data_IF_953387635614
#
_entry.id   IF_953387635614
#
_cell.length_a   1.000
_cell.length_b   1.000
_cell.length_c   1.000
_cell.angle_alpha   90.00
_cell.angle_beta   90.00
_cell.angle_gamma   90.00
#
_symmetry.space_group_name_H-M   'P 1'
#
loop_
_entity.id
_entity.type
_entity.pdbx_description
1 polymer ?
#
# COMPACT_ATOMS: atom_id res chain seq x y z
N UNK A 1 18.42 -14.26 22.64
CA UNK A 1 18.32 -14.43 21.45
C UNK A 1 17.20 -15.97 21.13
N UNK A 2 17.06 -17.00 21.70
CA UNK A 2 16.09 -18.07 21.75
C UNK A 2 14.65 -17.83 22.23
N UNK A 3 13.85 -16.84 22.25
CA UNK A 3 12.55 -16.58 22.31
C UNK A 3 12.47 -15.77 21.24
N UNK A 4 13.66 -14.90 20.81
CA UNK A 4 13.11 -14.07 19.89
C UNK A 4 12.84 -15.18 18.39
N UNK A 5 13.61 -16.59 18.05
CA UNK A 5 13.92 -17.52 17.28
C UNK A 5 12.73 -18.11 17.04
N UNK A 6 12.48 -18.87 18.40
CA UNK A 6 10.96 -19.18 18.46
C UNK A 6 9.88 -18.58 18.26
N UNK A 7 9.58 -17.01 18.73
CA UNK A 7 8.49 -16.77 18.06
C UNK A 7 8.91 -16.41 16.56
N UNK A 8 9.82 -16.13 15.71
CA UNK A 8 9.69 -16.67 14.02
C UNK A 8 9.66 -17.67 13.46
N UNK A 9 9.85 -18.37 14.34
CA UNK A 9 9.90 -19.88 13.99
C UNK A 9 8.51 -20.35 13.53
N UNK A 10 7.94 -20.40 14.96
CA UNK A 10 6.52 -20.44 15.44
C UNK A 10 5.44 -20.22 14.59
N UNK A 11 5.71 -18.77 14.22
CA UNK A 11 4.93 -17.86 13.43
C UNK A 11 5.15 -18.67 11.53
N UNK A 12 6.36 -18.79 11.27
CA UNK A 12 7.15 -19.54 9.90
C UNK A 12 6.20 -20.58 10.05
N UNK A 13 5.60 -20.92 11.19
CA UNK A 13 5.08 -22.47 10.96
C UNK A 13 5.70 -23.39 11.45
N UNK A 14 6.90 -23.47 11.67
CA UNK A 14 7.67 -24.85 12.29
C UNK A 14 7.06 -25.45 13.20
N UNK A 15 7.21 -27.60 12.64
CA UNK A 15 6.82 -28.38 13.56
C UNK A 15 6.62 -28.15 14.67
N UNK A 16 6.23 -29.28 15.91
CA UNK A 16 6.57 -28.87 16.90
C UNK A 16 7.82 -29.84 17.40
N UNK A 17 7.71 -30.85 16.57
CA UNK A 17 9.10 -31.81 16.92
C UNK A 17 10.62 -31.25 16.16
N UNK A 18 10.29 -30.58 15.26
CA UNK A 18 11.48 -29.47 15.20
C UNK A 18 11.55 -28.67 16.02
N UNK A 19 11.02 -27.62 16.39
CA UNK A 19 11.13 -26.57 17.88
C UNK A 19 11.65 -27.74 18.88
N UNK A 20 11.08 -29.03 19.04
CA UNK A 20 11.67 -29.98 20.34
C UNK A 20 13.09 -29.89 20.03
N UNK A 21 14.06 -30.36 18.82
CA UNK A 21 14.91 -30.43 18.50
C UNK A 21 15.94 -29.02 18.54
N UNK A 22 15.72 -28.57 17.77
CA UNK A 22 16.07 -26.78 18.63
C UNK A 22 16.31 -26.15 19.23
N UNK A 23 15.19 -26.72 20.33
CA UNK A 23 15.14 -26.53 21.72
C UNK A 23 16.21 -26.99 22.65
N UNK A 24 16.62 -28.36 21.95
CA UNK A 24 17.68 -29.12 22.73
C UNK A 24 18.94 -28.73 22.30
N UNK A 25 19.00 -28.31 21.25
CA UNK A 25 20.23 -27.57 20.92
C UNK A 25 20.68 -26.18 21.31
N UNK A 26 19.42 -25.38 22.26
CA UNK A 26 19.39 -24.27 22.38
C UNK A 26 19.26 -23.08 21.87
N UNK A 27 18.81 -23.21 20.31
CA UNK A 27 18.47 -22.45 19.45
C UNK A 27 17.32 -21.99 19.77
N UNK A 28 16.18 -22.01 20.25
CA UNK A 28 14.83 -21.53 20.60
C UNK A 28 14.93 -22.28 21.98
N UNK A 29 13.79 -21.34 22.36
CA UNK A 29 12.63 -21.50 23.61
C UNK A 29 11.65 -22.81 23.51
N UNK A 30 11.07 -23.03 24.29
CA UNK A 30 9.87 -24.50 24.02
C UNK A 30 8.66 -23.60 22.94
N UNK A 31 8.27 -24.29 22.45
CA UNK A 31 6.97 -23.81 21.63
C UNK A 31 5.53 -23.32 22.60
N UNK A 32 5.40 -23.65 23.41
CA UNK A 32 4.63 -22.98 24.63
C UNK A 32 5.18 -21.89 25.30
N UNK A 33 6.47 -21.60 24.97
CA UNK A 33 6.98 -19.94 25.59
C UNK A 33 6.87 -19.06 24.73
N UNK A 34 6.81 -19.79 22.93
CA UNK A 34 6.67 -19.15 21.99
C UNK A 34 5.34 -18.03 21.82
N UNK A 35 4.45 -19.75 22.19
CA UNK A 35 3.00 -19.51 22.04
C UNK A 35 2.45 -18.16 23.13
N UNK A 36 2.79 -18.43 24.34
CA UNK A 36 2.51 -17.13 25.38
C UNK A 36 3.25 -16.33 25.26
N UNK A 37 4.66 -15.71 24.75
CA UNK A 37 4.95 -14.54 24.25
C UNK A 37 4.46 -13.97 22.75
N UNK A 38 4.14 -14.66 21.94
CA UNK A 38 2.63 -14.28 21.07
C UNK A 38 1.55 -13.92 21.46
N UNK A 39 0.87 -14.77 22.19
CA UNK A 39 -0.43 -13.89 23.42
C UNK A 39 -0.07 -12.80 24.04
N UNK A 40 0.89 -12.71 24.60
CA UNK A 40 1.16 -11.35 25.64
C UNK A 40 1.63 -10.14 24.39
N UNK A 41 2.28 -10.50 22.95
CA UNK A 41 2.60 -9.58 22.58
C UNK A 41 0.83 -8.90 21.51
N UNK A 42 0.10 -10.12 21.23
CA UNK A 42 -0.96 -9.80 21.16
C UNK A 42 -2.07 -8.75 22.06
N UNK A 43 -1.67 -8.82 23.20
CA UNK A 43 -2.22 -8.24 24.12
C UNK A 43 -1.71 -6.87 24.58
N UNK A 44 -0.75 -6.73 24.05
CA UNK A 44 -0.09 -5.75 23.91
C UNK A 44 -0.35 -4.51 22.67
N UNK A 45 -0.55 -5.37 21.40
CA UNK A 45 -0.86 -4.42 20.23
C UNK A 45 -2.11 -4.59 20.14
N UNK A 46 -2.86 -5.48 20.82
CA UNK A 46 -4.52 -4.62 20.73
C UNK A 46 -4.58 -3.28 22.05
N UNK A 47 -4.00 -3.40 22.92
CA UNK A 47 -3.70 -2.12 23.68
C UNK A 47 -3.60 -0.68 22.61
N UNK A 48 -2.49 -1.07 21.96
CA UNK A 48 -1.51 0.00 21.10
C UNK A 48 -2.55 0.73 20.27
N UNK A 49 -3.14 -0.40 19.49
CA UNK A 49 -4.05 -0.21 18.95
C UNK A 49 -5.65 0.89 19.65
N UNK A 50 -6.14 0.29 20.50
CA UNK A 50 -7.09 0.93 21.24
C UNK A 50 -6.57 2.67 21.74
N UNK A 51 -5.14 2.50 21.99
CA UNK A 51 -4.28 4.18 22.59
C UNK A 51 -4.39 4.63 21.38
N UNK A 52 -3.87 4.04 19.91
CA UNK A 52 -4.17 4.93 18.58
C UNK A 52 -5.10 4.88 18.33
N UNK A 53 -6.26 4.58 18.52
CA UNK A 53 -7.76 4.94 17.93
C UNK A 53 -8.84 5.69 18.63
N UNK A 54 -7.97 6.03 20.27
CA UNK A 54 -8.53 7.39 21.06
C UNK A 54 -8.51 8.54 20.52
N UNK A 55 -9.70 9.44 20.35
CA UNK A 55 -9.87 10.61 19.68
C UNK A 55 -8.71 11.52 20.30
N UNK A 56 -7.74 12.21 19.89
CA UNK A 56 -6.98 12.91 19.84
C UNK A 56 -7.59 14.58 19.90
N UNK A 57 -7.30 15.00 21.28
CA UNK A 57 -7.74 16.51 21.13
C UNK A 57 -7.42 17.25 20.09
N UNK A 58 -8.45 18.29 20.31
CA UNK A 58 -8.90 19.01 18.77
C UNK A 58 -8.40 18.88 17.43
N UNK A 59 -8.82 17.13 16.94
CA UNK A 59 -8.28 16.74 15.97
C UNK A 59 -9.93 16.10 15.54
N UNK A 60 -10.52 15.96 14.63
CA UNK A 60 -12.23 15.64 14.33
C UNK A 60 -11.82 14.23 13.29
N UNK A 61 -10.67 14.15 13.22
CA UNK A 61 -10.08 13.11 11.70
C UNK A 61 -9.82 11.61 12.88
N UNK A 62 -10.02 10.18 12.45
CA UNK A 62 -9.57 8.95 12.98
C UNK A 62 -8.37 8.83 11.98
N UNK A 63 -7.66 7.67 13.10
CA UNK A 63 -6.22 7.56 12.33
C UNK A 63 -6.71 6.87 10.90
N UNK A 64 -5.55 6.88 9.81
CA UNK A 64 -6.23 6.47 8.21
C UNK A 64 -6.26 5.08 8.79
N UNK A 65 -6.97 4.04 8.03
CA UNK A 65 -7.45 2.65 7.81
C UNK A 65 -7.26 2.13 7.05
N UNK A 66 -5.93 1.03 6.42
CA UNK A 66 -5.97 0.62 5.38
C UNK A 66 -5.99 -0.64 5.63
N UNK A 67 -7.27 -1.32 4.77
CA UNK A 67 -7.93 -3.28 4.78
C UNK A 67 -7.43 -3.60 3.53
N UNK A 68 -7.25 -4.98 2.95
CA UNK A 68 -6.89 -5.40 2.13
C UNK A 68 -6.96 -7.21 2.19
N UNK A 69 -7.52 -7.74 1.08
CA UNK A 69 -8.25 -9.13 1.50
C UNK A 69 -6.81 -9.99 1.80
N UNK A 70 -7.14 -11.73 2.37
CA UNK A 70 -6.32 -12.01 2.53
C UNK A 70 -6.82 -13.72 2.05
N UNK A 71 -6.06 -14.04 1.87
CA UNK A 71 -6.28 -15.17 1.01
C UNK A 71 -5.40 -16.14 1.26
N UNK A 72 -5.52 -17.28 2.29
CA UNK A 72 -4.49 -18.40 2.56
C UNK A 72 -5.09 -19.94 2.12
N UNK A 73 -4.40 -20.75 0.97
CA UNK A 73 -4.27 -21.78 0.89
C UNK A 73 -3.42 -22.43 2.06
N UNK A 74 -4.44 -23.61 2.59
CA UNK A 74 -4.36 -24.78 3.28
C UNK A 74 -3.96 -25.82 1.81
N UNK A 75 -2.98 -26.13 1.31
CA UNK A 75 -2.82 -27.42 0.68
C UNK A 75 -2.51 -28.52 1.20
N UNK A 76 -3.13 -29.63 0.81
CA UNK A 76 -3.18 -31.01 1.26
C UNK A 76 -2.36 -31.67 0.08
N UNK A 77 -1.21 -32.76 0.47
CA UNK A 77 -0.80 -33.30 -0.52
C UNK A 77 -1.43 -34.45 -1.16
N UNK A 78 -2.10 -35.47 0.13
CA UNK A 78 -3.16 -36.50 -0.12
C UNK A 78 -4.17 -36.09 0.27
N UNK A 79 -5.21 -36.37 -0.56
CA UNK A 79 -6.47 -36.38 -0.63
C UNK A 79 -6.89 -37.19 -0.32
N UNK A 80 -8.17 -36.85 1.27
CA UNK A 80 -8.95 -38.52 1.53
C UNK A 80 -10.50 -37.63 1.73
N UNK A 81 -11.54 -38.37 2.09
CA UNK A 81 -12.59 -37.88 2.35
C UNK A 81 -12.37 -37.23 4.05
N UNK A 82 -13.06 -36.04 3.51
CA UNK A 82 -12.49 -34.68 5.22
C UNK A 82 -11.19 -33.82 4.91
N UNK A 83 -10.19 -34.46 3.88
CA UNK A 83 -8.67 -33.69 3.83
C UNK A 83 -9.10 -33.02 2.60
N UNK A 84 -9.19 -31.98 2.55
CA UNK A 84 -9.28 -31.37 1.11
C UNK A 84 -8.86 -30.51 1.05
N UNK A 85 -8.01 -29.02 0.28
CA UNK A 85 -7.08 -28.48 0.01
C UNK A 85 -8.38 -26.81 0.59
N UNK A 86 -8.02 -26.33 1.34
CA UNK A 86 -8.76 -25.44 1.91
C UNK A 86 -8.12 -23.81 1.69
N UNK A 87 -9.35 -22.77 1.37
CA UNK A 87 -9.10 -21.50 1.32
C UNK A 87 -9.62 -20.84 2.11
N UNK A 88 -8.58 -20.12 3.06
CA UNK A 88 -9.54 -19.43 4.34
C UNK A 88 -9.18 -18.16 3.54
N UNK A 89 -10.03 -17.20 4.12
CA UNK A 89 -11.06 -15.84 3.29
C UNK A 89 -11.08 -14.86 5.00
N UNK A 90 -9.94 -14.32 4.86
CA UNK A 90 -9.77 -13.33 6.13
C UNK A 90 -9.36 -11.85 5.15
N UNK A 91 -9.41 -10.70 6.03
CA UNK A 91 -9.10 -9.35 5.79
C UNK A 91 -8.01 -9.10 6.88
N UNK A 92 -7.08 -8.46 6.65
CA UNK A 92 -5.98 -7.58 7.50
C UNK A 92 -6.55 -6.16 6.98
N UNK A 93 -5.50 -5.56 7.82
CA UNK A 93 -4.76 -4.55 8.31
C UNK A 93 -3.84 -3.32 9.44
N UNK A 94 -4.26 -2.19 8.86
CA UNK A 94 -3.79 -1.59 9.82
C UNK A 94 -4.22 -0.37 10.02
N UNK A 95 -4.02 0.75 11.07
CA UNK A 95 -4.17 2.20 11.47
C UNK A 95 -3.27 2.76 10.80
N UNK A 96 -2.79 3.99 10.29
CA UNK A 96 -1.73 4.75 10.51
C UNK A 96 -2.27 6.67 10.74
N UNK A 97 -1.35 7.42 11.52
CA UNK A 97 -1.76 8.60 11.61
C UNK A 97 -0.87 9.19 11.07
N UNK A 98 -1.69 10.41 10.13
CA UNK A 98 -0.80 11.77 9.79
C UNK A 98 0.44 11.98 10.31
N UNK A 99 1.45 12.13 9.40
CA UNK A 99 2.35 12.69 10.05
C UNK A 99 2.57 13.65 10.63
N UNK A 100 2.92 13.76 12.32
CA UNK A 100 2.53 15.55 13.06
C UNK A 100 3.04 16.91 11.82
N UNK A 101 3.99 16.94 11.71
CA UNK A 101 4.71 17.94 10.27
C UNK A 101 3.27 18.04 9.50
N UNK A 102 3.01 17.04 8.64
CA UNK A 102 1.53 16.93 8.38
C UNK A 102 0.38 17.95 8.74
N UNK A 103 0.10 17.35 9.93
CA UNK A 103 -1.29 18.06 10.96
C UNK A 103 -0.60 19.56 11.08
N UNK A 104 0.12 19.86 11.47
CA UNK A 104 0.53 21.35 11.98
C UNK A 104 0.67 22.36 10.72
N UNK A 105 0.88 21.83 9.66
CA UNK A 105 0.56 22.16 8.65
C UNK A 105 -1.17 22.40 8.16
N UNK A 106 -1.69 22.09 8.69
CA UNK A 106 -3.28 21.98 8.41
C UNK A 106 -4.01 22.95 8.90
N UNK A 107 -5.28 23.34 8.56
CA UNK A 107 -6.36 24.07 9.32
C UNK A 107 -6.97 22.71 9.85
N UNK A 108 -6.90 22.26 11.19
CA UNK A 108 -7.79 21.32 11.93
C UNK A 108 -9.17 21.63 12.13
N UNK A 109 -9.93 22.73 11.59
CA UNK A 109 -11.36 23.18 12.10
C UNK A 109 -11.92 22.84 10.64
N UNK A 110 -11.12 22.15 9.16
CA UNK A 110 -11.61 21.66 8.06
C UNK A 110 -11.78 20.38 8.43
N UNK A 111 -11.04 19.56 8.89
CA UNK A 111 -10.92 18.08 8.89
C UNK A 111 -11.96 17.55 9.63
N UNK A 112 -13.20 18.40 9.44
CA UNK A 112 -14.44 17.78 9.85
C UNK A 112 -15.36 17.07 9.17
N UNK A 113 -16.05 16.11 9.63
CA UNK A 113 -17.13 15.69 9.05
C UNK A 113 -17.95 16.76 8.14
N UNK A 114 -18.65 17.91 8.83
CA UNK A 114 -19.17 18.50 8.07
C UNK A 114 -18.41 19.27 6.68
N UNK A 115 -17.58 19.77 7.34
CA UNK A 115 -16.59 20.54 5.97
C UNK A 115 -16.60 19.17 4.75
N UNK A 116 -16.01 18.29 5.11
CA UNK A 116 -15.94 17.34 3.88
C UNK A 116 -17.38 16.91 3.12
N UNK A 117 -18.72 17.03 3.42
CA UNK A 117 -19.69 17.03 3.10
C UNK A 117 -20.31 18.25 2.32
N UNK A 118 -19.71 19.69 2.84
CA UNK A 118 -20.04 20.53 2.32
C UNK A 118 -18.85 21.09 1.32
N UNK A 119 -17.57 20.57 0.83
CA UNK A 119 -16.74 20.81 0.13
C UNK A 119 -17.37 19.37 -1.14
N UNK A 120 -18.13 18.44 -0.77
CA UNK A 120 -18.74 17.58 -2.12
C UNK A 120 -19.95 17.76 -2.53
N UNK A 121 -20.33 18.88 -1.99
CA UNK A 121 -21.26 19.58 -2.59
C UNK A 121 -20.90 20.06 -3.06
N UNK A 122 -20.33 21.00 -3.30
CA UNK A 122 -19.41 21.91 -4.96
C UNK A 122 -19.13 20.79 -6.39
N UNK A 123 -18.81 19.31 -5.94
CA UNK A 123 -18.71 18.49 -6.63
C UNK A 123 -19.70 18.56 -7.75
N UNK A 124 -20.89 17.99 -7.72
CA UNK A 124 -22.27 18.50 -8.73
C UNK A 124 -22.30 19.12 -9.36
N UNK A 125 -21.61 20.75 -8.85
CA UNK A 125 -21.93 21.82 -10.07
C UNK A 125 -20.21 22.53 -10.22
N UNK A 126 -19.59 21.44 -10.50
CA UNK A 126 -17.72 21.36 -10.76
C UNK A 126 -17.99 20.68 -12.25
N UNK A 127 -17.60 22.38 -13.54
CA UNK A 127 -17.45 22.28 -14.34
C UNK A 127 -15.83 21.30 -14.98
N UNK A 128 -15.74 20.47 -15.44
CA UNK A 128 -14.85 19.94 -15.61
C UNK A 128 -14.12 20.50 -17.49
N UNK A 129 -12.94 21.28 -17.12
CA UNK A 129 -12.26 21.65 -18.12
C UNK A 129 -11.17 21.15 -18.83
N UNK A 130 -10.93 21.23 -19.84
CA UNK A 130 -9.79 20.19 -20.31
C UNK A 130 -8.34 21.08 -19.97
N UNK A 131 -8.01 22.35 -19.71
CA UNK A 131 -7.06 22.70 -18.74
C UNK A 131 -7.11 22.40 -17.47
N UNK A 132 -8.16 21.74 -16.91
CA UNK A 132 -7.50 21.03 -15.20
C UNK A 132 -6.53 19.95 -15.57
N UNK A 133 -6.67 19.49 -16.93
CA UNK A 133 -5.91 18.19 -16.70
C UNK A 133 -4.03 18.32 -17.67
N UNK A 134 -4.34 19.71 -17.88
CA UNK A 134 -3.15 20.22 -18.47
C UNK A 134 -1.78 20.82 -17.75
N UNK A 135 -0.36 20.32 -17.76
CA UNK A 135 0.34 21.24 -17.13
C UNK A 135 0.38 22.38 -17.00
N UNK A 136 0.52 22.84 -15.79
CA UNK A 136 0.90 24.42 -16.24
C UNK A 136 1.77 24.67 -16.33
N UNK A 137 2.58 25.82 -16.84
CA UNK A 137 3.86 26.15 -17.21
C UNK A 137 5.24 26.01 -16.09
N UNK A 138 4.55 26.50 -14.63
CA UNK A 138 6.22 25.73 -13.65
C UNK A 138 5.88 24.20 -13.88
N UNK A 139 4.77 23.54 -13.73
CA UNK A 139 5.20 21.83 -14.25
C UNK A 139 5.50 21.61 -15.29
N UNK A 140 5.57 21.98 -16.47
CA UNK A 140 6.19 21.82 -17.65
C UNK A 140 7.99 22.09 -17.22
N UNK A 141 7.99 23.70 -16.92
CA UNK A 141 9.50 23.50 -16.03
C UNK A 141 10.18 22.69 -16.01
N UNK A 142 9.17 22.55 -14.93
CA UNK A 142 9.96 21.30 -13.93
C UNK A 142 9.84 19.87 -14.66
N UNK A 143 9.09 19.19 -15.49
CA UNK A 143 8.92 18.38 -15.94
C UNK A 143 10.86 18.15 -16.87
N UNK A 144 10.87 19.23 -17.77
CA UNK A 144 11.91 19.91 -18.66
C UNK A 144 12.95 19.44 -17.28
N UNK A 145 13.25 19.92 -16.50
CA UNK A 145 14.43 19.67 -15.80
C UNK A 145 14.66 17.85 -15.43
N UNK A 146 13.51 17.46 -15.00
CA UNK A 146 13.86 15.94 -14.56
C UNK A 146 14.64 15.19 -15.88
N UNK A 147 13.53 15.89 -16.93
CA UNK A 147 14.30 15.00 -18.52
C UNK A 147 15.56 15.54 -18.44
N UNK A 148 16.18 16.59 -18.39
CA UNK A 148 17.26 17.28 -18.45
C UNK A 148 18.61 16.39 -17.72
N UNK A 149 17.47 16.24 -15.99
CA UNK A 149 18.83 15.79 -15.16
C UNK A 149 19.13 14.10 -15.43
N UNK A 150 18.11 13.70 -15.59
CA UNK A 150 18.16 12.20 -15.87
C UNK A 150 19.26 11.93 -17.44
N UNK A 151 19.20 12.63 -18.21
CA UNK A 151 19.77 13.12 -19.84
C UNK A 151 20.95 13.11 -19.04
N UNK A 152 21.79 14.29 -18.12
CA UNK A 152 22.74 14.55 -17.78
C UNK A 152 23.39 13.19 -16.91
N UNK A 153 22.38 13.07 -16.48
CA UNK A 153 23.11 11.23 -15.50
C UNK A 153 23.61 10.41 -16.11
N UNK A 154 23.04 9.86 -16.83
CA UNK A 154 23.46 8.95 -18.21
C UNK A 154 24.79 9.62 -18.41
N UNK A 155 24.63 11.03 -19.57
CA UNK A 155 25.92 11.53 -19.83
C UNK A 155 27.13 11.49 -19.10
N UNK A 156 26.62 11.57 -18.05
CA UNK A 156 28.28 11.51 -16.64
C UNK A 156 28.46 10.22 -16.21
N UNK A 157 27.75 9.61 -16.24
CA UNK A 157 27.97 8.13 -15.48
C UNK A 157 28.72 6.79 -16.57
N UNK A 158 28.45 7.28 -18.10
CA UNK A 158 28.40 6.51 -19.18
C UNK A 158 29.55 6.97 -19.67
N UNK A 159 29.12 8.73 -20.31
CA UNK A 159 30.06 8.90 -21.42
C UNK A 159 30.82 9.60 -21.63
N UNK A 160 30.66 11.38 -20.61
CA UNK A 160 31.60 11.88 -20.48
C UNK A 160 31.41 13.07 -18.94
N UNK A 161 32.39 13.31 -18.66
CA UNK A 161 32.84 14.13 -17.70
C UNK A 161 32.36 15.86 -18.17
N UNK A 162 31.87 16.98 -17.18
CA UNK A 162 31.49 18.38 -17.63
C UNK A 162 32.99 18.66 -17.64
N UNK A 163 33.78 19.60 -18.54
CA UNK A 163 34.90 20.28 -18.33
C UNK A 163 34.86 21.26 -16.96
N UNK A 164 33.68 21.69 -16.74
CA UNK A 164 33.24 22.89 -15.27
C UNK A 164 32.36 21.71 -14.32
N UNK A 165 32.73 21.91 -13.20
CA UNK A 165 31.23 21.26 -12.81
C UNK A 165 30.28 22.02 -11.76
N UNK A 166 30.93 23.17 -12.06
CA UNK A 166 30.15 24.77 -11.43
C UNK A 166 29.42 24.91 -12.57
N UNK A 167 27.79 24.87 -12.22
CA UNK A 167 26.55 25.78 -13.25
C UNK A 167 26.11 24.52 -14.50
N UNK A 168 27.13 22.81 -14.36
CA UNK A 168 26.82 21.67 -14.45
C UNK A 168 25.02 21.40 -14.65
N UNK A 169 24.47 20.82 -15.74
CA UNK A 169 22.97 20.59 -15.23
C UNK A 169 23.27 19.01 -14.19
N UNK A 170 21.99 19.01 -13.27
CA UNK A 170 21.92 18.50 -11.98
C UNK A 170 21.84 17.73 -12.31
N UNK A 171 22.24 16.33 -11.82
CA UNK A 171 21.92 14.49 -11.99
C UNK A 171 21.46 14.32 -11.07
N UNK A 172 20.30 14.76 -10.48
CA UNK A 172 19.34 14.64 -9.49
C UNK A 172 18.31 15.50 -10.02
N UNK A 173 16.98 14.38 -10.37
CA UNK A 173 15.83 15.49 -10.49
C UNK A 173 15.12 16.31 -9.06
N UNK A 174 14.90 17.47 -9.59
CA UNK A 174 14.42 18.53 -8.76
C UNK A 174 13.12 18.06 -7.90
N UNK A 175 13.32 17.90 -7.03
CA UNK A 175 12.15 17.55 -5.87
C UNK A 175 10.66 17.95 -6.36
N UNK A 176 9.94 16.55 -6.11
CA UNK A 176 8.37 17.30 -6.45
C UNK A 176 7.46 16.94 -5.27
N UNK A 177 7.36 18.11 -4.19
CA UNK A 177 6.24 17.91 -2.85
C UNK A 177 6.93 16.60 -2.07
N UNK A 178 7.76 17.12 -1.65
CA UNK A 178 8.70 16.38 -0.83
C UNK A 178 8.22 16.21 0.56
N UNK A 179 7.76 14.77 0.59
CA UNK A 179 6.69 14.28 2.00
C UNK A 179 7.96 13.66 2.92
N UNK A 180 7.70 14.01 3.92
CA UNK A 180 8.81 13.30 5.47
C UNK A 180 9.01 11.69 5.14
N UNK A 181 10.05 11.36 4.99
CA UNK A 181 10.56 9.69 4.70
C UNK A 181 10.31 8.76 5.36
N UNK A 182 10.10 9.21 6.76
CA UNK A 182 10.36 8.50 7.80
C UNK A 182 9.15 7.70 7.84
N UNK A 183 9.82 5.89 8.91
CA UNK A 183 9.05 4.94 9.03
C UNK A 183 7.61 5.48 9.25
N UNK A 184 6.57 5.18 8.48
CA UNK A 184 5.02 5.50 8.73
C UNK A 184 4.67 4.71 10.94
N UNK A 185 4.16 5.12 11.83
CA UNK A 185 3.77 4.29 13.01
C UNK A 185 2.62 3.77 12.49
N UNK A 186 2.48 2.50 12.03
CA UNK A 186 1.84 1.50 11.69
C UNK A 186 1.06 0.86 13.33
N UNK A 187 -0.33 0.37 13.24
CA UNK A 187 -0.78 -0.38 14.07
C UNK A 187 -1.56 -1.58 13.58
N UNK A 188 -0.69 -2.66 13.55
CA UNK A 188 -1.76 -4.01 13.33
C UNK A 188 -3.37 -4.11 13.38
N UNK A 189 -4.28 -4.41 12.63
CA UNK A 189 -5.75 -4.18 12.96
C UNK A 189 -5.14 -6.21 13.16
N UNK A 190 -5.49 -6.87 14.39
CA UNK A 190 -5.97 -8.36 14.37
C UNK A 190 -6.99 -8.77 13.08
N UNK A 191 -6.01 -10.20 12.48
CA UNK A 191 -6.98 -10.62 11.27
C UNK A 191 -8.61 -11.57 11.22
N UNK A 192 -9.46 -10.26 10.41
CA UNK A 192 -10.66 -10.50 10.70
C UNK A 192 -11.14 -11.58 10.23
N UNK A 193 -11.48 -12.60 10.52
CA UNK A 193 -12.49 -13.98 9.59
C UNK A 193 -13.81 -13.42 9.00
N UNK A 194 -13.30 -12.66 7.98
CA UNK A 194 -14.52 -11.74 7.32
C UNK A 194 -13.98 -10.95 5.97
N UNK A 195 -14.55 -11.68 4.95
CA UNK A 195 -13.91 -11.11 3.26
C UNK A 195 -14.48 -9.47 2.97
N UNK A 196 -13.75 -9.17 2.64
CA UNK A 196 -14.04 -7.61 2.07
C UNK A 196 -14.27 -8.21 0.52
N UNK A 197 -14.74 -9.03 -0.01
CA UNK A 197 -14.95 -9.48 -1.27
C UNK A 197 -16.46 -9.46 -1.86
N UNK A 198 -17.10 -9.06 -0.76
CA UNK A 198 -18.64 -8.76 -0.80
C UNK A 198 -19.13 -7.79 0.33
N UNK A 199 -20.56 -6.94 -0.21
CA UNK A 199 -20.73 -6.32 0.75
C UNK A 199 -21.43 -6.59 1.87
N UNK A 200 -22.07 -7.45 2.48
CA UNK A 200 -22.37 -8.35 3.40
C UNK A 200 -20.57 -8.08 4.57
N UNK A 201 -19.94 -8.91 3.65
CA UNK A 201 -18.84 -9.11 4.37
C UNK A 201 -17.78 -7.92 4.85
N UNK A 202 -17.70 -6.50 3.96
CA UNK A 202 -17.05 -5.37 4.32
C UNK A 202 -18.07 -4.92 5.26
N UNK A 203 -18.93 -5.56 5.63
CA UNK A 203 -20.04 -4.67 6.74
C UNK A 203 -19.47 -5.38 8.54
N UNK A 204 -19.19 -7.20 8.33
CA UNK A 204 -18.58 -7.89 8.92
C UNK A 204 -17.20 -7.35 9.12
N UNK A 205 -16.30 -6.68 8.18
CA UNK A 205 -15.10 -6.15 8.40
C UNK A 205 -15.37 -5.01 9.39
N UNK A 206 -16.20 -3.72 8.74
CA UNK A 206 -16.23 -2.87 9.89
C UNK A 206 -16.75 -2.63 11.42
N UNK A 207 -17.45 -4.01 11.13
CA UNK A 207 -17.76 -4.19 13.03
C UNK A 207 -16.54 -4.95 13.76
N UNK A 208 -15.74 -5.32 12.78
CA UNK A 208 -14.49 -5.92 13.57
C UNK A 208 -13.67 -5.04 13.69
N UNK A 209 -13.48 -3.75 12.68
CA UNK A 209 -12.45 -2.67 13.16
C UNK A 209 -13.36 -2.26 14.22
N UNK A 210 -14.09 -2.02 14.45
CA UNK A 210 -14.63 -0.97 15.59
C UNK A 210 -15.06 -2.04 16.96
N UNK A 211 -15.40 -3.21 16.57
CA UNK A 211 -14.45 -3.75 18.04
C UNK A 211 -13.25 -4.11 18.62
N UNK A 212 -12.27 -3.93 17.51
CA UNK A 212 -10.96 -3.97 17.59
C UNK A 212 -10.62 -2.44 18.21
N UNK A 213 -10.94 -1.49 18.02
CA UNK A 213 -10.71 -0.37 18.13
C UNK A 213 -10.82 0.24 19.83
N UNK A 214 -11.50 -0.03 20.56
CA UNK A 214 -12.41 0.14 21.63
C UNK A 214 -13.13 1.19 21.53
N UNK A 215 -13.58 1.88 20.98
CA UNK A 215 -14.88 2.85 20.32
C UNK A 215 -15.80 1.95 20.49
N UNK A 216 -17.34 2.74 21.43
CA UNK A 216 -18.59 2.44 20.87
C UNK A 216 -18.74 2.81 19.54
N UNK A 217 -19.78 2.05 18.82
CA UNK A 217 -20.24 2.80 17.19
C UNK A 217 -20.05 4.05 17.15
N UNK A 218 -20.88 4.58 18.01
CA UNK A 218 -21.33 6.16 17.68
C UNK A 218 -20.20 6.78 17.89
N UNK A 219 -18.78 6.64 18.90
CA UNK A 219 -17.89 7.48 18.85
C UNK A 219 -17.20 7.51 17.95
N UNK A 220 -17.42 6.21 16.91
CA UNK A 220 -16.23 5.90 16.07
C UNK A 220 -17.19 6.08 14.42
N UNK A 221 -18.67 6.29 14.34
CA UNK A 221 -19.28 7.11 13.54
C UNK A 221 -19.12 8.37 13.62
N UNK A 222 -19.00 9.03 14.74
CA UNK A 222 -18.73 10.69 14.98
C UNK A 222 -18.28 11.44 13.99
N UNK A 223 -16.73 10.88 14.15
CA UNK A 223 -15.69 11.07 13.13
C UNK A 223 -15.27 11.24 11.73
N UNK A 224 -14.96 11.78 10.86
CA UNK A 224 -14.59 11.62 9.36
C UNK A 224 -13.27 10.37 9.99
N UNK A 225 -13.15 8.53 9.14
CA UNK A 225 -12.83 7.85 9.20
C UNK A 225 -11.98 7.90 7.33
N UNK A 226 -11.01 7.90 7.42
CA UNK A 226 -10.06 8.07 6.00
C UNK A 226 -10.10 6.40 5.92
N UNK A 227 -10.85 5.42 5.15
CA UNK A 227 -9.82 4.37 4.84
C UNK A 227 -9.36 3.81 3.17
N UNK A 228 -8.41 3.29 3.50
CA UNK A 228 -8.07 2.56 1.63
C UNK A 228 -8.29 1.27 1.59
N UNK A 229 -8.41 0.65 0.32
CA UNK A 229 -8.71 -0.71 -0.06
C UNK A 229 -8.65 -0.69 -1.36
N UNK A 230 -8.81 -2.27 -1.41
CA UNK A 230 -8.41 -1.78 -3.43
C UNK A 230 -10.13 -2.15 -4.26
N UNK A 231 -10.49 -1.29 -5.23
CA UNK A 231 -10.68 -1.46 -6.09
C UNK A 231 -12.77 -2.25 -5.52
N UNK A 232 -12.91 -3.12 -5.59
CA UNK A 232 -13.28 -4.14 -5.46
C UNK A 232 -13.93 -3.34 -4.02
N UNK A 233 -12.67 -3.66 -2.62
CA UNK A 233 -13.58 -3.06 -1.86
C UNK A 233 -14.41 -2.18 -1.52
N UNK A 234 -13.94 -0.93 -2.54
CA UNK A 234 -14.60 0.39 -2.57
C UNK A 234 -15.88 -0.01 -3.00
N UNK A 235 -16.42 -0.79 -4.29
CA UNK A 235 -17.46 -0.95 -4.71
C UNK A 235 -18.30 -2.05 -4.14
N UNK A 236 -17.75 -2.41 -3.27
CA UNK A 236 -18.51 -3.36 -1.91
C UNK A 236 -18.92 -1.97 -0.48
N UNK A 237 -18.18 -1.56 -0.46
CA UNK A 237 -18.30 -0.59 0.70
C UNK A 237 -19.65 0.48 -0.14
N UNK A 238 -19.19 0.88 -1.35
CA UNK A 238 -20.55 1.71 -2.35
C UNK A 238 -21.97 1.16 -1.73
N UNK A 239 -21.83 -0.44 -2.41
CA UNK A 239 -22.89 -0.99 -2.36
C UNK A 239 -23.84 -1.35 -1.22
N UNK A 240 -22.91 -1.55 0.25
CA UNK A 240 -23.01 -1.78 1.36
C UNK A 240 -24.10 -0.18 1.56
N UNK A 241 -23.00 0.81 1.22
CA UNK A 241 -23.83 2.18 2.22
C UNK A 241 -24.92 2.52 1.07
N UNK A 242 -25.16 2.16 -0.40
CA UNK A 242 -26.44 2.41 -0.85
C UNK A 242 -27.57 1.71 -0.57
N UNK A 243 -27.55 0.41 -0.10
CA UNK A 243 -28.54 -0.56 0.56
C UNK A 243 -28.90 0.11 1.63
N UNK A 244 -28.01 0.60 3.05
CA UNK A 244 -28.17 1.39 4.32
C UNK A 244 -28.77 2.79 4.02
N UNK A 245 -28.83 3.40 2.77
CA UNK A 245 -29.56 4.47 2.62
C UNK A 245 -30.72 4.84 2.17
N UNK A 246 -31.88 5.77 2.62
CA UNK A 246 -31.51 6.68 3.60
C UNK A 246 -31.51 5.71 5.16
N UNK A 247 -30.42 6.60 6.11
CA UNK A 247 -30.63 6.28 7.87
C UNK A 247 -30.31 7.50 8.19
N UNK A 248 -31.54 7.51 9.36
CA UNK A 248 -31.34 8.48 10.07
C UNK A 248 -30.48 7.86 11.24
N UNK A 249 -29.93 6.65 11.43
CA UNK A 249 -28.48 5.78 12.55
C UNK A 249 -27.31 6.15 11.71
N UNK A 250 -26.11 6.74 12.56
CA UNK A 250 -24.66 6.94 11.57
C UNK A 250 -24.05 5.94 11.52
N UNK A 251 -24.34 4.86 12.33
CA UNK A 251 -23.50 3.41 12.08
C UNK A 251 -24.61 2.88 11.16
N UNK A 252 -25.56 3.11 10.79
CA UNK A 252 -25.76 1.95 9.38
C UNK A 252 -25.68 3.00 8.02
N UNK A 253 -25.75 4.10 8.22
CA UNK A 253 -25.48 4.93 6.90
C UNK A 253 -23.98 5.25 6.54
N UNK A 254 -23.09 4.86 7.13
CA UNK A 254 -21.37 5.22 6.99
C UNK A 254 -21.20 5.79 6.22
N UNK A 255 -21.59 7.37 6.26
CA UNK A 255 -21.28 8.31 5.32
C UNK A 255 -20.52 9.22 6.56
N UNK A 256 -19.50 8.55 7.89
CA UNK A 256 -18.52 9.63 7.95
C UNK A 256 -17.20 8.58 7.83
N UNK A 257 -17.33 7.32 6.72
CA UNK A 257 -16.56 6.48 6.30
C UNK A 257 -16.23 6.63 4.66
N UNK A 258 -14.78 7.90 4.56
CA UNK A 258 -14.49 8.10 3.63
C UNK A 258 -13.53 7.10 2.44
N UNK A 259 -13.57 6.38 1.61
CA UNK A 259 -12.99 5.18 1.04
C UNK A 259 -11.87 6.23 0.26
N UNK A 260 -10.70 6.10 0.15
CA UNK A 260 -9.77 6.28 -0.72
C UNK A 260 -9.64 5.09 -1.69
N UNK A 261 -8.90 5.48 -3.21
CA UNK A 261 -8.85 4.04 -3.98
C UNK A 261 -7.03 3.92 -3.66
N UNK A 262 -6.54 2.72 -2.90
CA UNK A 262 -5.26 2.10 -2.46
C UNK A 262 -4.21 2.85 -4.06
N UNK A 263 -3.45 3.77 -3.32
CA UNK A 263 -2.29 4.03 -4.39
C UNK A 263 -1.70 3.02 -4.72
N UNK A 264 -1.05 2.35 -3.83
CA UNK A 264 -0.07 1.28 -4.88
C UNK A 264 -0.65 0.45 -5.88
N UNK A 265 -2.14 -0.14 -5.70
CA UNK A 265 -2.54 -0.96 -6.11
C UNK A 265 -2.69 -0.42 -7.86
N UNK A 266 -3.19 1.08 -7.70
CA UNK A 266 -3.17 1.76 -8.93
C UNK A 266 -1.78 2.40 -9.29
N UNK A 267 -0.90 2.43 -8.88
CA UNK A 267 0.55 3.00 -8.97
C UNK A 267 0.95 1.47 -10.16
N UNK A 268 0.61 0.26 -9.50
CA UNK A 268 1.69 -1.25 -9.62
C UNK A 268 0.66 -1.35 -11.33
N UNK A 269 -0.98 -1.21 -11.33
CA UNK A 269 -1.19 -1.36 -12.78
C UNK A 269 -0.51 -0.22 -13.92
N UNK A 270 -0.85 0.89 -13.48
CA UNK A 270 -0.41 1.54 -14.13
C UNK A 270 1.47 1.27 -14.41
N UNK A 271 2.11 1.08 -14.13
CA UNK A 271 3.70 0.84 -14.02
C UNK A 271 3.78 0.11 -15.45
N UNK A 272 2.84 -1.57 -14.66
CA UNK A 272 3.05 -2.95 -15.41
C UNK A 272 2.04 -2.26 -16.97
N UNK A 273 1.47 -1.52 -17.28
CA UNK A 273 0.47 -1.08 -18.53
C UNK A 273 1.57 -0.70 -19.16
N UNK A 274 2.28 0.16 -18.50
CA UNK A 274 3.57 1.07 -19.36
C UNK A 274 4.51 0.09 -19.49
N UNK A 275 4.72 -1.10 -19.16
CA UNK A 275 6.30 -2.16 -18.98
C UNK A 275 5.66 -2.90 -19.93
N UNK A 276 4.18 -3.47 -20.10
CA UNK A 276 4.24 -4.63 -21.26
C UNK A 276 3.67 -4.08 -22.65
N UNK A 277 3.00 -2.64 -22.45
CA UNK A 277 3.21 -2.06 -23.85
C UNK A 277 4.19 -1.75 -24.50
N UNK A 278 5.35 -1.15 -23.64
CA UNK A 278 6.21 -0.99 -24.10
C UNK A 278 7.78 -2.33 -24.18
N UNK A 279 7.06 -3.49 -23.93
CA UNK A 279 7.74 -4.83 -23.66
C UNK A 279 8.70 -5.17 -25.01
N UNK A 280 7.61 -5.25 -26.07
CA UNK A 280 8.07 -5.65 -27.49
C UNK A 280 7.88 -7.04 -26.94
N UNK A 281 8.18 -7.57 -28.08
CA UNK A 281 8.14 -8.99 -29.00
C UNK A 281 9.51 -9.46 -29.20
N UNK A 282 10.20 -10.31 -27.72
CA UNK A 282 11.78 -11.01 -28.11
C UNK A 282 11.36 -12.25 -29.66
N UNK A 283 11.16 -12.89 -29.70
CA UNK A 283 10.83 -13.47 -31.10
C UNK A 283 11.01 -13.06 -32.33
N UNK A 284 11.13 -11.61 -32.01
CA UNK A 284 11.42 -10.82 -33.45
C UNK A 284 12.83 -10.12 -33.03
N UNK A 285 13.69 -10.67 -33.92
CA UNK A 285 15.45 -10.15 -33.50
C UNK A 285 15.17 -8.75 -33.79
N UNK A 286 14.45 -8.14 -34.57
CA UNK A 286 14.42 -6.41 -35.03
C UNK A 286 13.72 -5.85 -34.05
N UNK A 287 12.64 -6.24 -33.02
CA UNK A 287 12.10 -5.51 -32.26
C UNK A 287 13.17 -4.94 -31.35
N UNK A 288 13.09 -3.45 -30.87
CA UNK A 288 13.65 -2.69 -30.25
C UNK A 288 12.86 -2.51 -28.69
N UNK A 289 11.97 -3.56 -28.07
CA UNK A 289 11.15 -2.94 -27.17
C UNK A 289 12.07 -3.02 -26.11
N UNK A 290 11.27 -3.27 -24.95
CA UNK A 290 12.24 -3.00 -23.61
C UNK A 290 13.04 -4.30 -23.39
N UNK A 291 12.33 -5.52 -23.60
CA UNK A 291 12.88 -6.76 -23.61
C UNK A 291 14.46 -6.61 -24.04
N UNK A 292 14.93 -6.18 -25.44
CA UNK A 292 16.19 -5.97 -26.20
C UNK A 292 17.00 -5.37 -24.97
N UNK A 293 16.58 -4.38 -24.15
CA UNK A 293 17.31 -3.95 -23.15
C UNK A 293 18.09 -4.70 -22.20
N UNK A 294 16.84 -5.06 -21.62
CA UNK A 294 17.18 -6.37 -20.13
C UNK A 294 17.92 -7.27 -20.98
N UNK A 295 17.69 -7.30 -21.86
CA UNK A 295 18.50 -8.57 -22.59
C UNK A 295 19.87 -8.19 -22.68
N UNK A 296 20.33 -7.15 -23.22
CA UNK A 296 21.53 -6.46 -22.98
C UNK A 296 22.58 -5.85 -21.86
N UNK A 297 21.71 -6.03 -20.84
CA UNK A 297 21.86 -6.02 -19.36
C UNK A 297 22.26 -7.08 -18.51
N UNK A 298 21.85 -8.71 -19.21
CA UNK A 298 21.84 -9.65 -18.61
C UNK A 298 20.98 -10.21 -18.01
N UNK A 299 19.61 -9.69 -17.97
CA UNK A 299 18.15 -9.63 -17.17
C UNK A 299 17.48 -10.28 -18.19
N UNK A 300 17.13 -11.72 -17.29
CA UNK A 300 15.43 -12.07 -17.44
C UNK A 300 14.50 -11.48 -18.55
N UNK A 301 14.69 -11.85 -20.11
CA UNK A 301 13.59 -10.70 -20.83
C UNK A 301 12.94 -11.46 -21.75
N UNK A 302 12.65 -13.41 -21.20
CA UNK A 302 11.66 -13.76 -22.12
C UNK A 302 9.62 -13.16 -21.92
N UNK A 303 9.51 -12.10 -21.40
CA UNK A 303 8.66 -11.96 -20.76
C UNK A 303 8.69 -11.20 -19.89
N UNK A 304 7.63 -10.06 -19.39
CA UNK A 304 7.50 -9.25 -18.55
C UNK A 304 7.79 -9.67 -16.78
N UNK A 305 8.17 -8.45 -16.52
CA UNK A 305 7.46 -9.04 -14.62
C UNK A 305 6.18 -9.33 -14.22
N UNK A 306 6.42 -10.07 -13.75
CA UNK A 306 4.88 -10.21 -12.81
C UNK A 306 4.29 -9.17 -12.23
N UNK A 307 3.01 -8.76 -12.08
CA UNK A 307 2.84 -7.58 -11.25
C UNK A 307 3.13 -7.68 -9.69
N UNK A 308 3.11 -8.93 -9.35
CA UNK A 308 3.18 -9.51 -8.22
C UNK A 308 4.71 -9.03 -7.67
N UNK A 309 5.69 -8.53 -8.33
CA UNK A 309 6.92 -8.28 -7.91
C UNK A 309 7.13 -6.70 -8.19
N UNK A 310 6.30 -5.76 -8.04
CA UNK A 310 6.97 -4.71 -7.44
C UNK A 310 8.33 -3.71 -7.88
N UNK A 311 8.70 -4.41 -7.15
CA UNK A 311 10.60 -3.86 -7.01
C UNK A 311 10.77 -3.94 -7.89
N UNK A 312 10.98 -5.58 -8.62
CA UNK A 312 11.65 -5.87 -9.25
C UNK A 312 11.16 -5.08 -11.01
N UNK A 313 9.75 -4.82 -11.13
CA UNK A 313 9.62 -4.08 -12.05
C UNK A 313 9.61 -2.89 -12.29
N UNK A 314 9.81 -1.82 -11.41
CA UNK A 314 10.30 -0.76 -11.29
C UNK A 314 12.02 -0.42 -10.99
N UNK A 315 11.98 -1.41 -10.52
CA UNK A 315 14.25 -1.18 -10.99
C UNK A 315 14.10 -1.80 -12.59
N UNK A 316 13.62 -2.66 -13.34
CA UNK A 316 13.58 -2.90 -14.55
C UNK A 316 13.16 -1.65 -15.54
N UNK A 317 12.40 -1.29 -15.17
CA UNK A 317 11.86 0.10 -15.99
C UNK A 317 12.62 1.23 -15.59
N UNK A 318 13.03 1.70 -14.81
CA UNK A 318 14.03 2.27 -14.47
C UNK A 318 15.82 2.05 -15.12
N UNK A 319 15.85 0.80 -15.15
CA UNK A 319 17.30 0.16 -16.00
C UNK A 319 17.04 0.54 -17.66
N UNK A 320 15.86 0.07 -18.47
CA UNK A 320 15.69 0.36 -19.32
C UNK A 320 15.46 1.87 -19.95
N UNK A 321 15.16 2.54 -18.60
CA UNK A 321 15.27 4.05 -19.30
C UNK A 321 16.52 4.66 -19.16
N UNK A 322 16.63 4.21 -18.41
CA UNK A 322 18.35 4.58 -18.33
C UNK A 322 19.21 4.22 -19.43
N UNK A 323 19.23 2.89 -20.12
CA UNK A 323 20.04 1.97 -21.00
C UNK A 323 19.51 2.83 -22.26
N UNK A 324 18.29 3.25 -22.53
CA UNK A 324 17.39 4.01 -23.92
C UNK A 324 18.07 5.01 -24.15
N UNK A 325 18.00 5.95 -22.66
CA UNK A 325 18.83 7.06 -22.74
C UNK A 325 20.38 7.14 -23.43
N UNK A 326 21.16 5.90 -22.69
CA UNK A 326 22.66 5.86 -23.33
C UNK A 326 22.51 5.41 -24.95
N UNK A 327 21.49 4.44 -24.76
CA UNK A 327 21.16 4.23 -26.74
C UNK A 327 21.24 5.55 -27.66
N UNK A 328 20.10 6.44 -26.93
CA UNK A 328 19.58 7.69 -27.84
C UNK A 328 21.27 9.18 -27.93
N UNK A 329 22.16 8.67 -26.62
CA UNK A 329 23.11 9.98 -26.82
C UNK A 329 24.92 8.83 -27.74
N UNK A 330 24.53 7.91 -27.75
CA UNK A 330 25.51 7.25 -28.93
C UNK A 330 25.22 6.42 -30.17
#
# INVERSE_FOLDING_TARGET
MQLYNSIRFVAGGLSDQLNDYLHLLGITSSRQTAIRALTFLSTCAARDLRNAMTPMAGVPVGPSICIDNLDMEQRVHAHSIGHRTMMFHGSWGYIHHPHPSLLDSLDLSELSLKSYYESLQKVSSLIIQPSMFLPTADEDLHFEAVLKSQIARVMRHYIAEPSTRDGSIQIHPPSIDPIDCSPPNIKMLKLMDASDNSAEGIGQVIESIISQSGLTAEEFCSRLQVMDGDLGTIQNFNSLRALRTPSAHPEHNLHNISFQLGASHTLWNIAQNILTAHFGDPTKTNDLGAWHYLHALGIPSDKAVPKKDFDQMINNMEKIHEASIFHCLR
#
